data_IF_209253315147
#
_entry.id   IF_209253315147
#
_cell.length_a   1.000
_cell.length_b   1.000
_cell.length_c   1.000
_cell.angle_alpha   90.00
_cell.angle_beta   90.00
_cell.angle_gamma   90.00
#
_symmetry.space_group_name_H-M   'P 1'
#
loop_
_entity.id
_entity.type
_entity.pdbx_description
1 polymer ?
#
# COMPACT_ATOMS: atom_id res chain seq x y z
N UNK A 1 26.47 13.36 -30.94
CA UNK A 1 25.60 14.28 -30.32
C UNK A 1 25.03 15.56 -31.70
N UNK A 2 26.04 15.60 -32.77
CA UNK A 2 25.87 16.58 -33.62
C UNK A 2 24.54 16.04 -34.06
N UNK A 3 24.63 14.49 -34.16
CA UNK A 3 23.10 14.42 -35.05
C UNK A 3 21.73 14.47 -34.55
N UNK A 4 21.25 14.71 -33.23
CA UNK A 4 20.50 14.80 -32.48
C UNK A 4 19.75 16.50 -32.49
N UNK A 5 18.33 15.76 -33.37
CA UNK A 5 18.03 17.26 -33.80
C UNK A 5 17.20 18.00 -32.41
N UNK A 6 17.71 18.97 -32.40
CA UNK A 6 17.57 20.18 -31.17
C UNK A 6 16.66 20.87 -31.44
N UNK A 7 15.49 20.42 -31.86
CA UNK A 7 14.61 21.48 -31.79
C UNK A 7 13.58 21.17 -30.49
N UNK A 8 13.23 21.93 -30.25
CA UNK A 8 12.09 22.08 -28.77
C UNK A 8 10.98 21.55 -29.17
N UNK A 9 10.42 21.03 -28.06
CA UNK A 9 9.30 20.39 -28.02
C UNK A 9 7.68 21.68 -27.88
N UNK A 10 8.38 22.79 -27.89
CA UNK A 10 7.43 23.86 -28.54
C UNK A 10 7.45 24.28 -29.62
N UNK A 11 8.73 24.09 -30.39
CA UNK A 11 8.79 24.42 -31.90
C UNK A 11 8.34 22.75 -32.61
N UNK A 12 8.19 22.05 -31.97
CA UNK A 12 7.47 20.77 -32.71
C UNK A 12 5.87 20.84 -32.79
N UNK A 13 5.37 21.64 -31.49
CA UNK A 13 3.91 21.71 -31.77
C UNK A 13 3.44 22.62 -31.99
N UNK A 14 4.16 23.39 -33.47
CA UNK A 14 4.19 24.52 -34.15
C UNK A 14 3.87 25.75 -33.56
N UNK A 15 4.48 26.14 -32.20
CA UNK A 15 4.51 27.15 -31.19
C UNK A 15 4.13 27.75 -30.84
N UNK A 16 3.75 29.31 -30.10
CA UNK A 16 2.48 30.08 -29.27
C UNK A 16 1.43 30.00 -30.33
N UNK A 17 1.02 30.02 -31.49
CA UNK A 17 -0.63 30.14 -31.74
C UNK A 17 -0.81 28.77 -32.01
N UNK A 18 -0.12 27.21 -32.25
CA UNK A 18 -1.42 26.52 -31.96
C UNK A 18 -1.02 25.82 -30.47
N UNK A 19 -0.52 26.72 -29.35
CA UNK A 19 -0.31 26.16 -28.08
C UNK A 19 -1.49 26.94 -26.93
N UNK A 20 -2.19 28.51 -28.11
CA UNK A 20 -2.62 29.41 -27.13
C UNK A 20 -3.72 29.16 -26.40
N UNK A 21 -4.46 27.72 -27.01
CA UNK A 21 -5.38 27.34 -26.34
C UNK A 21 -5.16 26.44 -24.84
N UNK A 22 -4.15 26.03 -25.09
CA UNK A 22 -3.58 25.11 -23.64
C UNK A 22 -2.51 26.08 -22.91
N UNK A 23 -1.63 27.25 -23.31
CA UNK A 23 -0.81 27.74 -22.32
C UNK A 23 -1.38 28.06 -21.19
N UNK A 24 -2.62 29.12 -21.59
CA UNK A 24 -3.09 29.68 -20.18
C UNK A 24 -3.87 28.98 -18.99
N UNK A 25 -4.03 27.32 -19.44
CA UNK A 25 -3.98 25.86 -18.45
C UNK A 25 -2.70 25.64 -18.02
N UNK A 26 -1.34 25.99 -18.51
CA UNK A 26 -0.24 26.05 -17.67
C UNK A 26 0.41 26.18 -17.02
N UNK A 27 1.39 25.80 -15.55
CA UNK A 27 1.83 27.22 -15.05
C UNK A 27 2.52 27.60 -15.64
N UNK A 28 3.41 29.16 -15.24
CA UNK A 28 4.47 29.63 -16.36
C UNK A 28 5.64 28.79 -16.43
N UNK A 29 6.27 28.26 -14.92
CA UNK A 29 7.45 27.38 -14.96
C UNK A 29 7.40 26.01 -16.21
N UNK A 30 6.65 25.28 -16.45
CA UNK A 30 5.99 24.47 -17.24
C UNK A 30 6.21 25.06 -18.38
N UNK A 31 5.56 26.32 -18.97
CA UNK A 31 5.90 26.92 -20.31
C UNK A 31 7.51 26.82 -20.74
N UNK A 32 7.65 27.54 -19.73
CA UNK A 32 9.71 27.78 -19.94
C UNK A 32 9.95 26.46 -19.50
N UNK A 33 10.10 25.55 -19.07
CA UNK A 33 10.46 24.47 -19.16
C UNK A 33 10.17 23.51 -21.13
N UNK A 34 8.93 23.63 -21.17
CA UNK A 34 8.63 22.90 -22.39
C UNK A 34 9.41 23.85 -23.79
N UNK A 35 9.38 25.67 -23.55
CA UNK A 35 9.98 26.31 -24.28
C UNK A 35 11.48 25.60 -24.61
N UNK A 36 12.51 25.43 -23.42
CA UNK A 36 13.57 24.64 -23.74
C UNK A 36 13.83 23.46 -23.37
N UNK A 37 13.20 22.31 -22.95
CA UNK A 37 13.00 21.14 -23.53
C UNK A 37 13.33 20.97 -25.34
N UNK A 38 14.21 20.09 -25.29
CA UNK A 38 14.63 19.17 -26.55
C UNK A 38 13.24 18.28 -26.76
N UNK A 39 12.75 18.69 -27.89
CA UNK A 39 11.56 17.10 -28.08
C UNK A 39 12.09 15.78 -28.15
N UNK A 40 13.37 15.72 -28.73
CA UNK A 40 14.07 14.30 -28.71
C UNK A 40 13.64 13.29 -28.85
N UNK A 41 12.19 13.10 -29.88
CA UNK A 41 12.13 12.14 -30.84
C UNK A 41 11.40 12.89 -32.08
N UNK A 42 11.72 12.25 -33.17
CA UNK A 42 10.89 11.88 -34.31
C UNK A 42 10.40 10.93 -34.24
N UNK A 43 8.95 10.76 -33.98
CA UNK A 43 8.04 9.83 -34.47
C UNK A 43 8.72 8.68 -35.89
N UNK A 44 9.75 8.60 -36.20
CA UNK A 44 10.25 8.03 -37.39
C UNK A 44 10.27 6.29 -36.72
N UNK A 45 9.91 5.53 -37.57
CA UNK A 45 9.90 4.03 -37.13
C UNK A 45 11.24 3.69 -37.82
N UNK A 46 12.15 4.35 -38.40
CA UNK A 46 13.40 4.20 -38.52
C UNK A 46 15.01 3.89 -38.51
N UNK A 47 15.29 4.98 -37.18
CA UNK A 47 16.26 5.18 -35.69
C UNK A 47 15.95 3.85 -34.74
N UNK A 48 16.74 4.02 -34.31
CA UNK A 48 16.79 3.37 -32.69
C UNK A 48 16.59 4.33 -31.54
N UNK A 49 15.55 4.28 -30.93
CA UNK A 49 14.77 5.16 -29.93
C UNK A 49 15.57 5.23 -28.89
N UNK A 50 16.53 6.49 -28.48
CA UNK A 50 17.72 7.17 -27.64
C UNK A 50 16.17 7.24 -26.36
N UNK A 51 15.85 6.24 -25.27
CA UNK A 51 15.25 6.31 -24.39
C UNK A 51 15.71 7.19 -23.33
N UNK A 52 15.66 8.32 -22.70
CA UNK A 52 16.24 9.21 -21.72
C UNK A 52 16.30 8.93 -20.67
N UNK A 53 15.33 7.53 -20.04
CA UNK A 53 14.99 7.08 -19.18
C UNK A 53 14.67 5.70 -18.79
N UNK A 54 14.82 4.62 -18.24
CA UNK A 54 14.34 3.60 -18.07
C UNK A 54 13.12 3.32 -18.71
N UNK A 55 12.54 4.07 -17.52
CA UNK A 55 11.32 3.57 -17.31
C UNK A 55 10.27 4.52 -18.14
N UNK A 56 10.66 5.71 -18.60
CA UNK A 56 9.66 6.73 -19.26
C UNK A 56 9.94 7.04 -20.21
N UNK A 57 9.33 7.48 -21.76
CA UNK A 57 9.70 7.95 -22.76
C UNK A 57 8.81 8.80 -23.44
N UNK A 58 9.62 10.10 -24.09
CA UNK A 58 9.28 11.49 -24.18
C UNK A 58 8.45 12.29 -23.61
N UNK A 59 8.73 13.40 -24.29
CA UNK A 59 7.23 14.45 -23.53
C UNK A 59 5.85 14.17 -24.26
N UNK A 60 4.96 13.89 -23.30
CA UNK A 60 3.65 14.22 -24.21
C UNK A 60 3.13 15.26 -24.99
N UNK A 61 2.16 14.70 -26.25
CA UNK A 61 1.70 15.91 -26.73
C UNK A 61 0.78 16.77 -25.97
N UNK A 62 0.35 17.84 -26.54
CA UNK A 62 -0.50 18.52 -26.44
C UNK A 62 -1.85 18.29 -25.86
N UNK A 63 -1.98 17.35 -26.68
CA UNK A 63 -3.53 16.66 -26.65
C UNK A 63 -3.44 15.27 -25.26
N UNK A 64 -1.96 14.98 -25.16
CA UNK A 64 -2.10 14.03 -24.14
C UNK A 64 -1.90 14.78 -22.94
N UNK A 65 -1.89 15.94 -22.41
CA UNK A 65 -1.43 15.88 -21.39
C UNK A 65 -2.57 16.23 -20.30
N UNK A 66 -3.44 15.74 -20.78
CA UNK A 66 -4.71 16.03 -20.13
C UNK A 66 -5.76 14.68 -20.35
N UNK A 67 -5.27 14.00 -21.46
CA UNK A 67 -6.32 12.94 -22.13
C UNK A 67 -6.31 11.55 -20.72
N UNK A 68 -4.74 11.73 -20.47
CA UNK A 68 -4.44 10.00 -20.01
C UNK A 68 -4.78 10.21 -18.42
N UNK A 69 -5.02 11.72 -17.86
CA UNK A 69 -5.53 11.83 -16.34
C UNK A 69 -6.66 11.19 -15.92
N UNK A 70 -6.92 9.64 -15.52
CA UNK A 70 -8.30 9.05 -15.25
C UNK A 70 -8.93 9.73 -13.68
N UNK A 71 -9.63 11.15 -14.18
CA UNK A 71 -10.67 10.60 -13.41
C UNK A 71 -12.12 9.94 -13.52
N UNK A 72 -12.47 10.01 -12.05
CA UNK A 72 -13.77 9.28 -12.23
C UNK A 72 -14.81 10.43 -12.65
N UNK A 73 -15.88 10.08 -12.92
CA UNK A 73 -16.96 10.93 -13.80
C UNK A 73 -17.81 11.59 -13.03
N UNK A 74 -17.37 11.49 -11.61
CA UNK A 74 -18.05 12.21 -10.11
C UNK A 74 -17.01 13.57 -10.13
N UNK A 75 -15.27 13.35 -10.25
CA UNK A 75 -14.25 14.35 -9.64
C UNK A 75 -15.22 15.89 -10.40
N UNK A 76 -15.00 16.97 -9.34
CA UNK A 76 -15.12 18.59 -9.48
C UNK A 76 -13.74 18.61 -10.43
N UNK A 77 -14.47 19.35 -11.39
CA UNK A 77 -13.58 20.32 -13.14
C UNK A 77 -12.47 20.55 -11.99
N UNK A 78 -12.63 21.34 -10.94
CA UNK A 78 -10.92 21.77 -10.37
C UNK A 78 -9.76 20.65 -9.97
N UNK A 79 -9.74 19.66 -10.15
CA UNK A 79 -8.43 18.93 -10.20
C UNK A 79 -8.39 18.38 -11.84
N UNK A 80 -9.28 18.39 -12.36
CA UNK A 80 -9.05 18.83 -13.99
C UNK A 80 -7.74 19.58 -14.99
N UNK A 81 -7.82 20.78 -14.42
CA UNK A 81 -6.71 21.97 -14.38
C UNK A 81 -5.62 21.55 -13.76
N UNK A 82 -5.02 20.46 -13.14
CA UNK A 82 -4.17 20.66 -11.76
C UNK A 82 -3.81 20.01 -12.36
N UNK A 83 -3.69 18.59 -12.69
CA UNK A 83 -2.57 17.53 -12.90
C UNK A 83 -2.81 17.24 -14.55
N UNK A 84 -1.11 16.90 -14.48
CA UNK A 84 -1.34 16.39 -16.88
C UNK A 84 0.03 15.62 -16.80
N UNK A 85 -0.25 14.87 -17.17
CA UNK A 85 1.13 13.88 -17.92
C UNK A 85 1.94 15.01 -18.71
N UNK A 86 3.43 15.02 -18.15
CA UNK A 86 4.52 15.43 -18.52
C UNK A 86 5.76 14.64 -19.70
N UNK A 87 5.56 12.91 -19.27
CA UNK A 87 6.43 12.40 -19.69
C UNK A 87 5.11 11.08 -20.10
N UNK A 88 5.51 10.48 -21.28
CA UNK A 88 4.70 8.97 -21.22
C UNK A 88 5.43 7.58 -20.69
N UNK A 89 4.66 6.83 -20.20
CA UNK A 89 5.16 5.31 -19.71
C UNK A 89 6.01 4.73 -20.84
N UNK A 90 7.31 4.69 -20.69
CA UNK A 90 8.17 3.32 -21.32
C UNK A 90 7.28 2.04 -21.73
N UNK A 91 6.24 1.80 -22.86
CA UNK A 91 5.49 0.58 -23.29
C UNK A 91 6.20 -0.81 -23.79
N UNK A 92 7.64 0.18 -23.90
CA UNK A 92 8.70 -1.42 -24.71
C UNK A 92 8.96 -1.97 -22.87
N UNK A 93 8.25 -1.48 -21.63
CA UNK A 93 8.33 -2.41 -20.94
C UNK A 93 7.39 -3.41 -19.95
N UNK A 94 6.21 -3.37 -21.07
CA UNK A 94 4.92 -3.78 -20.99
C UNK A 94 4.19 -3.25 -20.20
N UNK A 95 4.00 -1.93 -19.97
CA UNK A 95 2.83 -0.90 -19.17
C UNK A 95 1.66 -1.35 -19.23
N UNK A 96 0.87 -1.07 -18.61
CA UNK A 96 -0.68 -1.55 -19.09
C UNK A 96 -1.62 -0.35 -19.23
N UNK A 97 -0.80 0.65 -18.90
CA UNK A 97 -1.52 2.05 -19.10
C UNK A 97 -0.31 3.41 -19.70
N UNK A 98 -0.21 4.60 -20.55
CA UNK A 98 0.00 5.03 -20.98
C UNK A 98 0.75 6.60 -19.88
N UNK A 99 0.19 6.30 -18.66
CA UNK A 99 0.27 7.44 -18.10
C UNK A 99 1.67 8.57 -17.42
N UNK A 100 2.55 7.35 -17.69
CA UNK A 100 3.96 8.09 -16.98
C UNK A 100 4.46 8.91 -16.31
N UNK A 101 4.99 10.06 -16.33
CA UNK A 101 4.98 11.25 -15.09
C UNK A 101 4.18 11.97 -15.28
N UNK A 102 2.96 12.06 -13.99
CA UNK A 102 2.12 13.14 -13.73
C UNK A 102 2.55 14.15 -12.85
N UNK A 103 2.17 15.86 -13.64
CA UNK A 103 3.19 16.59 -12.50
C UNK A 103 1.14 17.47 -11.66
N UNK A 104 1.62 17.69 -10.54
CA UNK A 104 1.20 18.61 -9.52
C UNK A 104 1.22 19.40 -9.92
N UNK A 105 0.87 21.02 -10.91
CA UNK A 105 1.48 22.43 -11.74
C UNK A 105 1.02 23.46 -10.08
N UNK A 106 -0.05 22.77 -9.37
CA UNK A 106 -0.18 24.00 -8.06
C UNK A 106 0.92 23.44 -7.12
N UNK A 107 1.14 22.43 -6.82
CA UNK A 107 2.21 21.99 -5.95
C UNK A 107 3.59 22.24 -6.37
N UNK A 108 3.88 21.92 -7.35
CA UNK A 108 5.32 21.41 -7.90
C UNK A 108 5.68 20.14 -7.70
N UNK A 109 4.52 19.51 -7.82
CA UNK A 109 5.24 17.70 -7.13
C UNK A 109 4.65 17.18 -8.97
N UNK A 110 5.27 15.62 -8.71
CA UNK A 110 5.57 14.90 -10.05
C UNK A 110 5.18 13.51 -9.14
N UNK A 111 4.49 12.48 -9.58
CA UNK A 111 4.04 11.50 -9.78
C UNK A 111 4.18 10.31 -10.95
N UNK A 112 4.88 9.15 -10.50
CA UNK A 112 4.75 7.93 -12.05
C UNK A 112 3.90 6.80 -12.06
N UNK A 113 3.29 7.23 -13.05
CA UNK A 113 2.14 6.01 -13.43
C UNK A 113 2.81 5.23 -14.38
N UNK A 114 3.34 4.01 -13.80
CA UNK A 114 3.34 2.71 -15.10
C UNK A 114 2.35 1.96 -15.08
N UNK A 115 0.98 1.69 -14.44
CA UNK A 115 -0.19 0.97 -14.80
C UNK A 115 -1.33 1.74 -14.26
N UNK A 116 -2.70 1.20 -14.92
CA UNK A 116 -3.93 0.98 -14.56
C UNK A 116 -4.02 0.86 -13.22
N UNK A 117 -3.37 0.56 -12.01
CA UNK A 117 -3.50 0.07 -10.77
C UNK A 117 -3.05 1.18 -10.04
N UNK A 118 -1.87 2.10 -10.86
CA UNK A 118 -0.99 3.54 -9.90
C UNK A 118 -2.25 4.44 -9.75
N UNK A 119 -3.54 4.09 -10.37
CA UNK A 119 -4.90 5.70 -9.84
C UNK A 119 -5.03 4.73 -8.54
N UNK A 120 -5.32 3.25 -8.47
CA UNK A 120 -5.67 3.18 -7.04
C UNK A 120 -4.82 3.73 -5.92
N UNK A 121 -3.42 3.21 -6.22
CA UNK A 121 -2.17 3.46 -5.24
C UNK A 121 -2.17 5.10 -5.12
N UNK A 122 -2.09 5.76 -5.84
CA UNK A 122 -2.17 7.22 -5.65
C UNK A 122 -3.59 7.85 -5.20
N UNK A 123 -4.38 7.48 -5.42
CA UNK A 123 -5.60 7.10 -4.93
C UNK A 123 -5.79 6.77 -2.79
N UNK A 124 -5.53 5.58 -2.56
CA UNK A 124 -4.91 5.32 -1.70
C UNK A 124 -3.85 5.70 -0.80
N UNK A 125 -2.70 6.27 -1.05
CA UNK A 125 -1.75 6.67 -0.38
C UNK A 125 -0.97 7.69 -0.20
N UNK A 126 -1.37 8.97 -0.51
CA UNK A 126 -1.19 10.49 0.10
C UNK A 126 0.07 10.49 1.64
N UNK A 127 1.10 9.72 1.37
CA UNK A 127 1.90 9.29 2.82
C UNK A 127 3.37 9.14 2.40
N UNK A 128 3.74 10.30 1.38
CA UNK A 128 5.10 11.06 0.92
C UNK A 128 5.06 11.94 1.43
N UNK A 129 5.73 12.55 2.15
CA UNK A 129 5.88 14.27 3.01
C UNK A 129 7.36 14.54 2.64
N UNK A 130 7.21 15.94 2.23
CA UNK A 130 7.98 16.37 2.30
C UNK A 130 8.99 16.92 3.74
N UNK A 131 9.96 16.83 3.80
CA UNK A 131 10.79 17.18 5.21
C UNK A 131 11.86 18.38 4.74
N UNK A 132 11.86 19.26 6.29
CA UNK A 132 13.16 20.32 5.96
C UNK A 132 14.32 19.76 6.10
N UNK A 133 15.69 20.08 5.91
CA UNK A 133 16.78 20.12 6.09
C UNK A 133 16.87 19.56 7.87
N UNK A 134 16.08 20.13 8.76
CA UNK A 134 16.66 20.07 10.00
C UNK A 134 15.48 18.88 10.32
N UNK A 135 14.48 17.99 9.37
CA UNK A 135 14.30 16.97 10.01
C UNK A 135 15.43 15.48 10.42
N UNK A 136 15.13 15.57 11.78
CA UNK A 136 15.70 14.66 12.44
C UNK A 136 15.49 13.08 12.78
N UNK A 137 14.50 12.46 12.14
CA UNK A 137 13.98 11.35 12.27
C UNK A 137 14.39 10.29 11.59
N UNK A 138 14.30 9.41 11.97
CA UNK A 138 15.05 7.83 11.64
C UNK A 138 14.85 7.19 10.15
N UNK A 139 13.93 7.27 9.79
CA UNK A 139 12.82 6.75 8.79
C UNK A 139 13.83 7.28 7.38
N UNK A 140 14.11 6.11 6.49
CA UNK A 140 14.76 6.29 5.22
C UNK A 140 14.04 7.89 4.44
N UNK A 141 15.31 8.52 4.23
CA UNK A 141 14.80 9.82 3.91
C UNK A 141 15.41 9.46 2.15
N UNK A 142 14.86 10.18 0.90
CA UNK A 142 15.14 10.52 -0.18
C UNK A 142 15.10 12.10 -0.42
N UNK A 143 16.12 12.67 0.39
CA UNK A 143 15.70 14.71 -0.09
C UNK A 143 15.12 15.20 -0.87
N UNK A 144 13.76 16.01 -0.79
CA UNK A 144 13.15 16.36 0.63
C UNK A 144 12.55 14.88 0.99
N UNK A 145 12.15 13.99 0.44
CA UNK A 145 10.78 13.14 0.98
C UNK A 145 11.00 12.17 2.08
N UNK A 146 10.17 11.53 2.72
CA UNK A 146 10.25 10.33 3.69
C UNK A 146 8.40 9.83 3.44
N UNK A 147 8.58 8.78 4.19
CA UNK A 147 7.43 7.75 3.76
C UNK A 147 6.91 7.62 5.10
N UNK A 148 6.39 8.25 5.76
CA UNK A 148 5.76 7.83 7.27
C UNK A 148 5.12 6.71 7.21
N UNK A 149 5.15 5.60 8.63
CA UNK A 149 5.08 4.58 8.76
C UNK A 149 3.05 4.69 8.87
N UNK A 150 2.53 5.70 8.87
CA UNK A 150 1.18 5.93 9.03
C UNK A 150 0.86 7.59 8.82
N UNK A 151 -0.56 7.95 8.50
CA UNK A 151 -0.50 9.45 8.58
C UNK A 151 -2.10 9.34 9.55
N UNK A 152 -2.13 11.00 10.25
CA UNK A 152 -3.39 10.72 10.87
C UNK A 152 -4.68 10.91 9.92
N UNK A 153 -4.39 10.88 8.56
CA UNK A 153 -5.85 10.48 8.02
C UNK A 153 -5.99 8.79 8.05
N UNK A 154 -4.92 8.06 7.78
CA UNK A 154 -4.97 6.59 8.34
C UNK A 154 -5.57 6.44 9.85
N UNK A 155 -4.97 6.74 10.30
CA UNK A 155 -5.27 6.58 11.97
C UNK A 155 -7.05 6.70 12.00
N UNK A 156 -7.13 8.13 11.87
CA UNK A 156 -9.02 8.73 11.60
C UNK A 156 -9.84 7.98 10.80
N UNK A 157 -9.25 7.30 10.02
CA UNK A 157 -10.02 6.60 8.65
C UNK A 157 -10.73 5.15 9.95
N UNK A 158 -9.90 4.53 10.19
CA UNK A 158 -9.27 2.86 10.90
C UNK A 158 -9.99 3.31 12.09
N UNK A 159 -10.22 4.36 12.67
CA UNK A 159 -10.88 4.67 14.13
C UNK A 159 -12.21 4.49 13.56
N UNK A 160 -12.98 5.38 13.02
CA UNK A 160 -14.20 5.37 11.61
C UNK A 160 -14.76 4.13 11.43
N UNK A 161 -14.07 3.77 10.92
CA UNK A 161 -14.37 1.88 10.66
C UNK A 161 -14.68 0.68 11.46
N UNK A 162 -13.76 0.93 12.36
CA UNK A 162 -13.80 0.45 14.01
C UNK A 162 -15.17 1.32 14.51
N UNK A 163 -15.24 2.51 14.84
CA UNK A 163 -16.24 3.04 15.27
C UNK A 163 -17.77 2.17 14.66
N UNK A 164 -17.78 1.98 13.20
CA UNK A 164 -19.04 2.14 12.59
C UNK A 164 -19.13 0.19 13.00
N UNK A 165 -17.72 -0.68 12.91
CA UNK A 165 -18.19 -1.66 13.41
C UNK A 165 -19.02 -2.34 14.63
N UNK A 166 -18.70 -1.29 15.60
CA UNK A 166 -19.20 -1.19 17.42
C UNK A 166 -20.45 -0.97 16.96
N UNK A 167 -20.48 0.06 16.46
CA UNK A 167 -22.36 0.61 16.67
C UNK A 167 -23.25 -0.24 15.76
N UNK A 168 -22.64 -1.06 14.77
CA UNK A 168 -23.48 -2.05 13.80
C UNK A 168 -23.87 -3.49 14.35
N UNK A 169 -22.22 -3.87 15.61
CA UNK A 169 -22.81 -4.77 16.60
C UNK A 169 -24.03 -4.31 17.09
N UNK A 170 -23.83 -3.33 17.98
CA UNK A 170 -24.50 -2.80 19.44
C UNK A 170 -25.99 -2.86 19.19
N UNK A 171 -26.13 -2.44 17.19
CA UNK A 171 -27.64 -2.02 17.04
C UNK A 171 -28.21 -3.80 16.30
N UNK A 172 -27.65 -4.49 16.28
CA UNK A 172 -27.84 -6.21 15.89
C UNK A 172 -27.60 -6.67 17.05
N UNK A 173 -27.62 -6.67 18.64
CA UNK A 173 -27.08 -7.73 20.20
C UNK A 173 -27.49 -6.16 21.02
N UNK A 174 -28.40 -6.07 21.37
CA UNK A 174 -28.98 -5.20 22.35
C UNK A 174 -28.45 -5.96 23.84
N UNK A 175 -28.76 -6.98 23.63
CA UNK A 175 -28.94 -8.04 24.66
C UNK A 175 -27.13 -8.19 25.68
N UNK A 176 -26.52 -8.04 24.80
CA UNK A 176 -25.17 -8.99 25.02
C UNK A 176 -24.48 -7.48 25.52
N UNK A 177 -25.02 -6.01 25.94
CA UNK A 177 -24.35 -5.24 26.76
C UNK A 177 -23.41 -5.51 27.86
N UNK A 178 -22.03 -5.77 28.06
CA UNK A 178 -21.29 -5.78 29.23
C UNK A 178 -20.41 -4.46 29.25
N UNK A 179 -20.66 -3.75 30.46
CA UNK A 179 -19.88 -2.45 30.88
C UNK A 179 -18.54 -2.90 31.70
N UNK A 180 -17.46 -2.63 30.22
CA UNK A 180 -16.54 -2.74 30.60
C UNK A 180 -15.77 -1.25 31.17
N UNK A 181 -15.07 -1.31 32.67
CA UNK A 181 -14.65 0.30 32.62
C UNK A 181 -13.06 0.45 32.27
N UNK A 182 -12.67 -0.96 31.60
CA UNK A 182 -11.07 -1.23 30.89
C UNK A 182 -11.16 -0.29 29.54
N UNK A 183 -10.37 0.54 29.01
CA UNK A 183 -9.97 0.67 27.94
C UNK A 183 -9.21 -0.23 26.54
N UNK A 184 -10.06 0.12 25.35
CA UNK A 184 -9.24 -1.06 23.83
C UNK A 184 -8.18 -1.58 24.52
N UNK A 185 -7.47 -0.91 24.94
CA UNK A 185 -6.17 -0.59 24.96
C UNK A 185 -5.89 -1.74 26.18
N UNK A 186 -6.56 -1.75 27.53
CA UNK A 186 -5.72 -2.61 28.55
C UNK A 186 -6.67 -3.73 28.82
N UNK A 187 -7.93 -4.25 27.31
CA UNK A 187 -8.53 -5.33 26.88
C UNK A 187 -7.10 -5.79 25.93
N UNK A 188 -6.88 -5.52 25.15
CA UNK A 188 -6.08 -6.21 23.98
C UNK A 188 -4.64 -6.42 24.96
N UNK A 189 -3.91 -5.62 25.15
CA UNK A 189 -2.74 -6.02 25.87
C UNK A 189 -2.65 -6.47 27.49
N UNK A 190 -3.50 -6.45 28.50
CA UNK A 190 -3.63 -7.23 29.43
C UNK A 190 -3.47 -5.62 30.12
N UNK A 191 -3.11 -4.46 29.71
CA UNK A 191 -2.99 -3.76 30.95
C UNK A 191 -1.14 -3.31 31.14
N UNK A 192 -1.07 -3.86 29.88
CA UNK A 192 0.97 -3.66 29.65
C UNK A 192 0.91 -2.33 28.95
N UNK A 193 1.41 -1.05 29.28
CA UNK A 193 1.34 0.22 28.46
C UNK A 193 3.19 -0.02 27.84
N UNK A 194 4.04 -0.38 28.47
CA UNK A 194 5.47 -0.79 27.78
C UNK A 194 5.19 -1.37 26.95
N UNK A 195 4.34 -2.42 26.10
CA UNK A 195 4.66 -3.17 25.08
C UNK A 195 4.59 -2.58 23.94
N UNK A 196 3.81 -0.66 23.74
CA UNK A 196 3.75 -0.80 22.44
C UNK A 196 4.47 0.98 22.42
N UNK A 197 4.94 1.14 22.12
CA UNK A 197 5.39 2.63 21.84
C UNK A 197 4.43 3.66 21.33
N UNK A 198 4.40 4.91 22.49
CA UNK A 198 3.45 5.59 22.24
C UNK A 198 2.98 6.78 20.98
N UNK A 199 3.87 6.54 20.16
CA UNK A 199 4.34 7.26 18.73
C UNK A 199 3.57 5.73 17.63
N UNK A 200 3.05 4.92 18.07
CA UNK A 200 2.87 4.04 16.85
C UNK A 200 1.32 3.71 16.55
N UNK A 201 1.18 3.54 15.62
CA UNK A 201 -0.55 3.52 15.13
C UNK A 201 -1.13 2.51 16.05
N UNK A 202 -0.67 1.22 15.96
CA UNK A 202 -1.34 0.30 17.37
C UNK A 202 -1.75 1.11 18.51
N UNK A 203 -0.76 1.79 19.46
CA UNK A 203 -1.10 2.18 20.70
C UNK A 203 -2.43 3.75 20.34
N UNK A 204 -1.62 4.60 19.51
CA UNK A 204 -2.87 5.74 19.53
C UNK A 204 -3.73 5.14 18.80
N UNK A 205 -4.14 4.06 17.94
CA UNK A 205 -5.68 3.07 17.67
C UNK A 205 -6.28 3.03 18.76
N UNK A 206 -5.76 1.98 19.34
CA UNK A 206 -5.92 1.25 20.79
C UNK A 206 -7.03 2.49 21.52
N UNK A 207 -5.93 3.19 21.93
CA UNK A 207 -6.05 4.59 22.90
C UNK A 207 -7.41 5.44 22.60
N UNK A 208 -7.32 5.26 21.45
CA UNK A 208 -8.40 6.34 21.22
C UNK A 208 -9.82 5.73 20.37
N UNK A 209 -9.90 4.69 20.29
CA UNK A 209 -10.74 3.58 19.87
C UNK A 209 -11.66 3.65 20.80
N UNK A 210 -13.52 3.75 20.05
CA UNK A 210 -14.30 3.44 21.10
C UNK A 210 -14.03 1.81 22.02
N UNK A 211 -14.57 1.66 23.09
CA UNK A 211 -14.41 1.28 23.94
C UNK A 211 -15.47 0.08 23.45
N UNK A 212 -15.76 -1.37 23.06
CA UNK A 212 -17.13 -2.39 22.62
C UNK A 212 -17.63 -2.74 24.03
N UNK A 213 -18.93 -2.49 24.36
CA UNK A 213 -19.39 -3.23 24.92
C UNK A 213 -19.94 -4.53 25.13
N UNK A 214 -19.23 -5.00 24.41
CA UNK A 214 -19.17 -6.96 24.15
C UNK A 214 -17.59 -7.25 23.96
N UNK A 215 -17.50 -8.68 24.14
CA UNK A 215 -16.32 -9.28 23.72
C UNK A 215 -15.80 -9.64 22.83
N UNK A 216 -17.19 -10.24 22.39
CA UNK A 216 -17.34 -10.91 20.74
C UNK A 216 -17.71 -10.39 19.47
N UNK A 217 -16.47 -10.24 18.73
CA UNK A 217 -17.26 -8.79 17.68
C UNK A 217 -17.54 -10.11 16.38
N UNK A 218 -17.24 -11.21 16.54
CA UNK A 218 -17.96 -12.36 15.61
C UNK A 218 -18.66 -13.69 16.21
N UNK A 219 -19.16 -14.57 15.67
CA UNK A 219 -19.22 -16.04 16.55
C UNK A 219 -17.58 -16.58 16.22
N UNK A 220 -17.43 -16.99 17.19
CA UNK A 220 -15.90 -17.79 16.99
C UNK A 220 -14.72 -16.59 16.94
N UNK A 221 -14.59 -15.19 17.26
CA UNK A 221 -14.03 -14.42 17.35
C UNK A 221 -14.53 -13.00 18.55
N UNK A 222 -13.24 -13.19 18.98
CA UNK A 222 -13.43 -11.98 20.62
C UNK A 222 -11.89 -11.06 20.47
N UNK A 223 -12.18 -9.99 21.33
CA UNK A 223 -11.21 -9.20 21.68
C UNK A 223 -10.15 -9.86 22.42
N UNK A 224 -8.89 -9.84 21.82
CA UNK A 224 -7.64 -10.57 22.57
C UNK A 224 -7.45 -10.18 23.86
N UNK A 225 -6.51 -11.04 24.97
CA UNK A 225 -6.16 -10.35 26.07
C UNK A 225 -4.67 -10.69 26.78
N UNK A 226 -4.57 -11.38 25.38
CA UNK A 226 -2.86 -11.87 25.71
C UNK A 226 -1.90 -11.64 24.44
N UNK A 227 -0.76 -11.27 24.13
CA UNK A 227 -0.25 -11.01 23.32
C UNK A 227 0.85 -11.90 22.72
N UNK A 228 1.00 -12.88 22.12
CA UNK A 228 1.96 -14.09 22.01
C UNK A 228 3.33 -13.61 21.62
N UNK A 229 3.13 -12.41 21.04
CA UNK A 229 4.88 -12.12 20.94
C UNK A 229 5.74 -10.99 21.42
N UNK A 230 4.54 -10.52 22.12
CA UNK A 230 5.62 -9.75 23.21
C UNK A 230 6.46 -9.53 24.13
N UNK A 231 6.74 -10.76 24.38
CA UNK A 231 7.80 -11.74 25.12
C UNK A 231 9.09 -11.91 24.03
N UNK A 232 8.95 -11.79 22.81
CA UNK A 232 10.16 -12.08 21.68
C UNK A 232 11.13 -10.92 21.86
N UNK A 233 12.31 -11.38 22.50
CA UNK A 233 13.79 -10.32 22.60
C UNK A 233 13.65 -9.63 21.15
N UNK A 234 13.16 -8.34 20.93
CA UNK A 234 13.92 -7.65 19.56
C UNK A 234 15.02 -7.00 20.31
N UNK A 235 16.02 -7.00 18.67
CA UNK A 235 17.03 -6.30 19.31
C UNK A 235 17.06 -4.77 19.50
N UNK A 236 17.71 -4.58 20.49
CA UNK A 236 18.18 -3.04 21.28
C UNK A 236 17.83 -2.12 19.93
N UNK A 237 18.66 -2.25 18.59
CA UNK A 237 18.79 -1.18 17.88
C UNK A 237 17.58 -1.28 16.28
N UNK A 238 16.70 -2.10 17.06
CA UNK A 238 15.21 -2.32 16.44
C UNK A 238 14.31 -1.45 16.55
N UNK A 239 13.65 -0.11 16.37
CA UNK A 239 12.90 0.25 16.89
C UNK A 239 11.33 -0.72 16.06
N UNK A 240 11.54 -2.22 16.05
CA UNK A 240 10.34 -3.07 15.41
C UNK A 240 9.19 -2.95 16.41
N UNK A 241 8.13 -3.39 15.92
CA UNK A 241 6.80 -3.99 16.69
C UNK A 241 6.76 -5.00 16.10
N UNK A 242 5.86 -5.67 17.39
CA UNK A 242 5.57 -7.42 16.71
C UNK A 242 4.68 -7.41 16.19
N UNK A 243 3.83 -8.63 16.13
CA UNK A 243 2.60 -8.91 15.45
C UNK A 243 1.64 -8.84 16.87
N UNK A 244 0.56 -7.75 16.09
CA UNK A 244 -0.06 -7.07 17.67
C UNK A 244 -1.53 -8.09 17.07
N UNK A 245 -1.83 -8.85 18.33
CA UNK A 245 -3.44 -9.74 18.06
C UNK A 245 -4.67 -9.22 18.96
N UNK A 246 -5.65 -8.03 17.66
CA UNK A 246 -6.74 -7.89 18.17
C UNK A 246 -7.77 -7.95 18.51
N UNK A 247 -8.13 -9.37 17.61
CA UNK A 247 -8.94 -10.28 18.03
C UNK A 247 -8.32 -12.17 17.15
N UNK A 248 -9.09 -12.57 18.52
CA UNK A 248 -8.78 -13.76 18.87
C UNK A 248 -9.78 -15.09 18.25
N UNK A 249 -9.45 -15.82 17.65
CA UNK A 249 -10.37 -17.07 16.86
C UNK A 249 -10.65 -17.70 19.05
N UNK A 250 -11.97 -18.78 18.82
CA UNK A 250 -11.78 -19.69 19.98
C UNK A 250 -11.22 -21.08 19.35
N UNK A 251 -10.80 -21.44 18.31
CA UNK A 251 -10.38 -22.28 17.23
C UNK A 251 -9.48 -22.11 17.75
N UNK A 252 -7.78 -23.43 17.21
CA UNK A 252 -6.81 -22.99 17.08
C UNK A 252 -6.34 -22.60 15.91
N UNK A 253 -4.79 -22.38 15.41
CA UNK A 253 -4.50 -22.00 14.30
C UNK A 253 -4.10 -22.93 13.49
N UNK A 254 -4.10 -22.72 12.29
CA UNK A 254 -3.53 -23.97 11.38
C UNK A 254 -2.45 -23.63 11.19
N UNK A 255 -1.58 -24.80 11.20
CA UNK A 255 0.16 -24.98 10.81
C UNK A 255 0.37 -25.34 9.97
N UNK A 256 0.92 -24.13 8.81
CA UNK A 256 1.09 -24.30 7.54
C UNK A 256 2.83 -24.85 7.56
N UNK A 257 2.54 -25.59 6.98
CA UNK A 257 4.01 -26.39 6.45
C UNK A 257 4.53 -25.99 4.88
N UNK A 258 5.64 -25.80 4.48
CA UNK A 258 6.18 -25.59 2.80
C UNK A 258 7.04 -26.63 2.95
N UNK A 259 7.42 -27.18 2.08
CA UNK A 259 8.20 -28.30 1.52
C UNK A 259 9.53 -27.60 1.07
N UNK A 260 10.66 -27.61 1.95
CA UNK A 260 11.46 -27.21 1.39
C UNK A 260 12.37 -27.75 0.11
N UNK A 261 13.25 -26.63 -0.61
CA UNK A 261 14.18 -27.76 -1.67
C UNK A 261 14.76 -29.29 -1.47
N UNK A 262 15.18 -29.28 -0.22
CA UNK A 262 15.67 -30.50 0.39
C UNK A 262 14.75 -31.99 0.54
N UNK A 263 13.61 -31.31 0.91
CA UNK A 263 12.28 -32.45 0.20
C UNK A 263 11.18 -32.60 2.29
N UNK A 264 12.13 -31.89 2.85
CA UNK A 264 11.59 -31.54 4.34
C UNK A 264 10.40 -31.08 4.41
N UNK A 265 9.50 -31.24 5.31
CA UNK A 265 8.49 -30.26 5.49
C UNK A 265 8.94 -29.34 6.34
N UNK A 266 8.72 -28.29 6.58
CA UNK A 266 9.11 -26.68 7.21
C UNK A 266 7.69 -26.13 8.00
N UNK A 267 8.02 -25.47 9.32
CA UNK A 267 6.72 -24.70 9.49
C UNK A 267 7.01 -23.46 8.51
N UNK A 268 5.59 -23.42 8.22
CA UNK A 268 5.38 -21.54 7.34
C UNK A 268 5.04 -20.92 8.30
N UNK A 269 5.19 -20.02 8.96
CA UNK A 269 5.18 -18.62 9.56
C UNK A 269 4.66 -17.65 8.88
N UNK A 270 3.55 -17.37 8.85
CA UNK A 270 3.28 -16.16 8.07
C UNK A 270 3.93 -14.86 8.80
N UNK A 271 4.56 -14.61 9.70
CA UNK A 271 5.09 -13.65 10.70
C UNK A 271 6.51 -13.27 10.44
N UNK A 272 7.73 -12.47 10.51
CA UNK A 272 8.83 -12.36 10.24
C UNK A 272 9.34 -13.09 11.19
N UNK A 273 10.35 -13.56 10.21
CA UNK A 273 11.54 -14.39 11.14
C UNK A 273 12.17 -14.89 12.05
N UNK A 274 12.12 -13.22 12.88
CA UNK A 274 12.69 -13.29 14.35
C UNK A 274 11.61 -13.46 15.65
N UNK A 275 10.21 -13.77 14.97
CA UNK A 275 9.06 -13.74 15.52
C UNK A 275 9.06 -15.84 15.40
N UNK A 276 9.76 -16.55 14.38
CA UNK A 276 9.95 -17.78 14.37
C UNK A 276 9.92 -18.85 15.61
N UNK A 277 10.84 -17.99 16.35
CA UNK A 277 10.55 -19.03 17.94
C UNK A 277 9.25 -19.44 18.49
N UNK A 278 8.58 -18.61 18.26
CA UNK A 278 6.81 -18.41 18.90
C UNK A 278 6.28 -20.07 17.33
N UNK A 279 6.49 -21.00 18.01
CA UNK A 279 5.82 -21.83 17.21
C UNK A 279 4.43 -22.28 17.03
N UNK A 280 3.59 -21.48 18.43
CA UNK A 280 2.07 -21.83 18.72
C UNK A 280 1.91 -19.96 19.00
N UNK A 281 0.79 -19.74 18.45
CA UNK A 281 -0.02 -18.52 18.18
C UNK A 281 -1.35 -18.39 17.92
N UNK A 282 -2.65 -18.28 18.48
CA UNK A 282 -4.06 -18.14 18.32
C UNK A 282 -4.46 -17.89 17.08
N UNK A 283 -5.43 -18.23 15.75
CA UNK A 283 -6.54 -17.86 15.02
C UNK A 283 -6.63 -16.90 15.04
N UNK A 284 -6.47 -15.57 14.34
CA UNK A 284 -7.34 -13.79 14.21
C UNK A 284 -6.85 -12.62 13.74
N UNK A 285 -7.51 -11.78 13.82
CA UNK A 285 -6.84 -10.56 13.53
C UNK A 285 -5.33 -10.00 14.16
N UNK A 286 -4.59 -9.97 13.38
CA UNK A 286 -3.06 -9.22 13.70
C UNK A 286 -2.84 -8.02 13.09
N UNK A 287 -2.56 -7.22 13.78
CA UNK A 287 -1.49 -6.00 12.90
C UNK A 287 -0.34 -6.46 12.66
N UNK A 288 0.56 -6.17 11.81
CA UNK A 288 1.34 -6.75 11.37
C UNK A 288 2.88 -6.42 11.80
N UNK A 289 3.79 -7.28 12.37
CA UNK A 289 5.36 -6.50 12.22
C UNK A 289 5.50 -5.32 11.39
N UNK A 290 5.96 -4.43 11.92
CA UNK A 290 6.57 -3.33 11.64
C UNK A 290 7.93 -2.64 11.42
N UNK A 291 8.68 -2.17 10.79
CA UNK A 291 10.15 -1.43 11.53
C UNK A 291 9.75 0.31 11.08
N UNK A 292 9.26 0.91 12.01
CA UNK A 292 9.12 2.04 11.14
C UNK A 292 9.44 2.96 10.74
N UNK A 293 10.95 2.71 10.56
CA UNK A 293 11.78 3.36 9.78
C UNK A 293 12.16 2.67 8.73
N UNK A 294 11.79 1.60 8.33
CA UNK A 294 12.30 0.82 7.32
C UNK A 294 11.73 1.65 5.81
N UNK A 295 12.15 0.69 4.49
CA UNK A 295 11.97 1.35 3.52
C UNK A 295 10.21 1.11 3.08
N UNK A 296 9.66 -0.47 3.83
CA UNK A 296 8.46 -0.37 3.27
C UNK A 296 7.62 -0.25 5.25
N UNK A 297 7.11 0.79 5.78
CA UNK A 297 6.88 0.85 7.06
C UNK A 297 5.48 0.83 7.18
N UNK A 298 4.60 0.16 6.74
CA UNK A 298 3.31 0.29 6.91
C UNK A 298 2.56 -0.71 8.15
N UNK A 299 2.50 0.18 9.50
CA UNK A 299 2.15 -0.26 10.96
C UNK A 299 0.30 -0.65 11.07
N UNK A 300 -0.30 0.47 9.48
CA UNK A 300 -1.58 -0.17 9.53
C UNK A 300 -2.13 -1.68 9.08
N UNK A 301 -1.07 -1.95 8.05
CA UNK A 301 -1.63 -3.42 7.91
C UNK A 301 -1.95 -4.63 8.79
N UNK A 302 -2.61 -5.54 8.30
CA UNK A 302 -2.93 -6.33 8.81
C UNK A 302 -3.45 -7.94 8.22
N UNK A 303 -3.40 -8.89 8.96
CA UNK A 303 -3.87 -10.34 8.65
C UNK A 303 -4.43 -11.25 9.37
N UNK A 304 -5.35 -11.74 8.36
CA UNK A 304 -6.61 -12.58 9.42
C UNK A 304 -6.12 -14.05 8.78
N UNK A 305 -5.17 -14.61 10.20
CA UNK A 305 -4.80 -15.99 10.67
C UNK A 305 -6.28 -17.17 10.78
N UNK A 306 -6.20 -17.79 9.69
CA UNK A 306 -7.68 -18.80 9.35
C UNK A 306 -7.29 -19.92 10.67
N UNK A 307 -8.30 -20.30 11.33
CA UNK A 307 -8.34 -21.64 11.99
C UNK A 307 -7.97 -22.74 10.76
N UNK A 308 -7.81 -22.64 9.09
CA UNK A 308 -7.95 -23.41 8.53
C UNK A 308 -6.92 -22.83 7.01
N UNK A 309 -6.38 -23.55 6.21
CA UNK A 309 -5.89 -23.45 5.21
C UNK A 309 -7.32 -22.49 3.80
N UNK A 310 -7.06 -21.86 3.02
CA UNK A 310 -7.47 -21.44 1.45
C UNK A 310 -6.55 -22.38 0.20
N UNK A 311 -7.10 -22.53 -0.66
CA UNK A 311 -6.64 -22.63 -1.75
C UNK A 311 -6.40 -24.08 -2.04
N UNK A 312 -6.72 -24.94 -1.63
CA UNK A 312 -6.21 -26.41 -1.96
C UNK A 312 -7.30 -26.67 -2.91
N UNK A 313 -8.47 -26.00 -3.26
CA UNK A 313 -9.08 -26.39 -4.61
C UNK A 313 -9.46 -25.67 -5.51
N UNK A 314 -8.37 -24.55 -5.60
CA UNK A 314 -8.13 -23.55 -6.61
C UNK A 314 -9.43 -22.65 -6.86
N UNK A 315 -10.32 -22.81 -5.79
CA UNK A 315 -11.78 -22.03 -5.51
C UNK A 315 -11.70 -20.39 -5.91
N UNK A 316 -10.87 -20.28 -4.18
CA UNK A 316 -10.52 -18.41 -4.06
C UNK A 316 -9.40 -18.11 -4.83
N UNK A 317 -9.66 -16.66 -5.05
CA UNK A 317 -8.75 -16.00 -5.61
C UNK A 317 -8.07 -14.46 -4.89
N UNK A 318 -7.15 -14.03 -4.73
CA UNK A 318 -6.52 -12.78 -4.42
C UNK A 318 -7.37 -11.67 -5.83
N UNK A 319 -7.10 -10.53 -5.19
CA UNK A 319 -7.91 -9.44 -5.84
C UNK A 319 -7.04 -9.43 -7.28
N UNK A 320 -5.83 -9.44 -7.34
CA UNK A 320 -5.03 -9.49 -8.70
C UNK A 320 -5.92 -10.94 -9.52
N UNK A 321 -6.41 -11.65 -9.07
CA UNK A 321 -7.44 -13.20 -9.63
C UNK A 321 -6.00 -13.80 -9.70
N UNK A 322 -4.64 -14.35 -8.61
CA UNK A 322 -4.36 -15.51 -8.75
C UNK A 322 -5.16 -16.20 -7.87
N UNK A 323 -4.69 -17.53 -8.08
CA UNK A 323 -5.20 -18.44 -7.05
C UNK A 323 -4.66 -18.16 -5.69
N UNK A 324 -5.06 -18.18 -4.36
CA UNK A 324 -5.07 -18.49 -3.06
C UNK A 324 -3.17 -19.51 -3.21
N UNK A 325 -2.85 -19.02 -2.76
CA UNK A 325 -1.18 -20.26 -2.43
C UNK A 325 -0.47 -20.24 -3.71
N UNK A 326 -1.34 -19.96 -4.93
CA UNK A 326 -0.05 -19.85 -6.10
C UNK A 326 1.47 -19.00 -6.40
N UNK A 327 2.25 -19.47 -6.40
CA UNK A 327 3.68 -19.14 -6.54
C UNK A 327 3.50 -18.12 -8.04
N UNK A 328 3.05 -17.12 -7.95
CA UNK A 328 2.70 -15.79 -9.24
C UNK A 328 4.16 -15.62 -9.97
N UNK A 329 5.17 -15.81 -9.36
CA UNK A 329 6.51 -16.04 -9.70
C UNK A 329 6.91 -17.10 -10.64
N UNK A 330 6.45 -18.26 -10.76
CA UNK A 330 6.39 -19.40 -11.59
C UNK A 330 5.98 -19.43 -12.95
N UNK A 331 6.87 -19.84 -13.85
CA UNK A 331 6.92 -19.74 -15.25
C UNK A 331 5.87 -20.90 -15.31
N UNK A 332 4.87 -21.15 -16.08
CA UNK A 332 3.80 -22.08 -16.78
C UNK A 332 2.75 -22.17 -16.19
N UNK A 333 2.08 -22.95 -16.55
CA UNK A 333 0.92 -22.99 -16.51
C UNK A 333 0.22 -23.75 -15.13
N UNK A 334 -0.77 -23.19 -14.10
CA UNK A 334 -0.27 -23.74 -12.44
C UNK A 334 -1.72 -24.65 -12.90
N UNK A 335 -1.33 -25.45 -11.90
CA UNK A 335 -1.66 -26.72 -11.73
C UNK A 335 -1.95 -26.61 -10.29
N UNK A 336 -2.63 -27.52 -9.26
CA UNK A 336 -3.34 -27.63 -8.18
C UNK A 336 -2.65 -28.60 -7.41
N UNK A 337 -1.28 -28.85 -7.85
CA UNK A 337 0.51 -29.58 -7.20
C UNK A 337 1.20 -28.07 -7.13
N UNK A 338 1.01 -27.26 -7.92
CA UNK A 338 1.63 -25.63 -7.52
C UNK A 338 1.16 -24.69 -6.24
N UNK A 339 -0.01 -25.00 -5.69
CA UNK A 339 -1.13 -24.26 -4.98
C UNK A 339 -0.47 -24.73 -3.15
N UNK A 340 0.22 -24.03 -2.80
CA UNK A 340 0.54 -23.98 -1.79
C UNK A 340 -0.29 -23.18 -0.79
N UNK A 341 -1.26 -24.18 0.17
CA UNK A 341 -2.40 -23.65 1.04
C UNK A 341 -2.38 -22.63 2.26
N UNK A 342 -2.62 -21.59 2.22
CA UNK A 342 -2.28 -20.18 3.14
C UNK A 342 -3.64 -19.91 4.10
N UNK A 343 -3.34 -19.46 5.11
CA UNK A 343 -3.98 -19.16 6.58
C UNK A 343 -4.53 -18.09 6.19
N UNK A 344 -3.44 -16.36 5.59
CA UNK A 344 -3.29 -15.54 5.95
C UNK A 344 -3.29 -14.69 4.60
N UNK A 345 -4.35 -15.47 3.43
CA UNK A 345 -4.27 -14.87 2.35
C UNK A 345 -5.70 -13.91 2.25
N UNK A 346 -6.79 -14.05 2.75
CA UNK A 346 -7.86 -13.97 3.38
C UNK A 346 -8.27 -12.07 3.30
N UNK A 347 -8.26 -11.60 2.46
CA UNK A 347 -8.48 -9.99 1.65
C UNK A 347 -7.53 -9.16 1.65
N UNK A 348 -5.74 -10.39 1.37
CA UNK A 348 -5.26 -9.20 0.63
C UNK A 348 -4.80 -9.25 -0.01
N UNK A 349 -3.97 -8.61 -0.96
CA UNK A 349 -4.02 -7.61 -2.31
C UNK A 349 -3.86 -8.70 -3.27
N UNK A 350 -2.93 -9.49 -2.88
CA UNK A 350 -2.37 -10.51 -4.09
C UNK A 350 -1.01 -10.05 -4.23
N UNK A 351 -0.54 -10.65 -5.56
CA UNK A 351 0.74 -9.96 -6.22
C UNK A 351 0.42 -8.65 -6.55
N UNK A 352 1.56 -7.67 -5.85
CA UNK A 352 1.61 -6.25 -6.35
C UNK A 352 3.20 -5.79 -6.91
N UNK A 353 3.29 -5.81 -7.85
CA UNK A 353 4.74 -5.54 -8.17
C UNK A 353 5.25 -3.96 -7.92
N UNK A 354 4.57 -3.35 -7.40
CA UNK A 354 5.02 -1.75 -6.95
C UNK A 354 5.14 -2.08 -5.08
N UNK A 355 4.39 -2.91 -4.55
CA UNK A 355 3.86 -2.83 -3.49
C UNK A 355 4.24 -4.27 -2.57
N UNK A 356 5.32 -4.94 -2.70
CA UNK A 356 5.27 -6.41 -2.99
C UNK A 356 5.34 -7.19 -1.65
N UNK A 357 5.31 -6.14 -0.34
CA UNK A 357 5.29 -6.51 0.91
C UNK A 357 4.10 -5.65 1.43
N UNK A 358 3.05 -5.27 1.05
CA UNK A 358 2.17 -4.64 1.50
C UNK A 358 0.66 -4.85 1.99
N UNK A 359 0.84 -5.51 3.63
CA UNK A 359 -0.76 -6.39 3.83
C UNK A 359 -2.35 -5.04 3.67
N UNK A 360 -3.15 -5.83 3.53
CA UNK A 360 -4.32 -5.00 3.78
C UNK A 360 -4.41 -3.94 5.04
N UNK A 361 -5.07 -2.50 4.29
CA UNK A 361 -5.33 -1.90 5.92
C UNK A 361 -6.42 -2.06 6.86
N UNK A 362 -6.23 -2.23 8.01
CA UNK A 362 -7.16 -2.50 9.16
C UNK A 362 -8.74 -2.16 8.25
N UNK A 363 -8.60 -0.74 7.97
CA UNK A 363 -9.85 0.19 7.75
C UNK A 363 -11.01 -0.66 7.12
N UNK A 364 -9.86 -1.21 6.29
CA UNK A 364 -10.84 -2.15 4.78
C UNK A 364 -11.39 -3.87 5.88
N UNK A 365 -10.65 -3.85 6.58
CA UNK A 365 -11.51 -5.54 7.10
C UNK A 365 -12.23 -5.50 7.78
N UNK A 366 -12.52 -4.11 8.99
CA UNK A 366 -13.06 -3.66 9.80
C UNK A 366 -14.41 -3.30 9.46
#
# INVERSE_FOLDING_TARGET
>A
LDDLDKRTWWQCCDGDAALASISPRLHPSIVSFLKAAWHGFALDDSEPTHDFHRYVVGLASPEQLWQNVNYAEDEDDSNKQRYFTLYMANWALGVSHPLGLILDQENGTAMQHMSIHDSDVTMNGRKIVAVDEDYDGEQERTEPWIMPSYSERDLNDTLRAFQSLVDALCARIPDQIQHTENSLFDLVTGGDLECLPSNSFAYRFLSQAKVPPFFHIAPGLRIANHQPFAEVPLTETSAELFPLLLFTSTEPTCRETRRAPWGEDILDSPFAWEFHSVSTYPAGLYLRETEPQSTHPFEGGCKLVLPYTLGNNMCARTSDGAFIGENVHSHGDVSAADIEPKSVELYQLGYNRFIETHDVQLKHVL
#
